data_IF_888060139788
#
_entry.id   IF_888060139788
#
_cell.length_a   1.000
_cell.length_b   1.000
_cell.length_c   1.000
_cell.angle_alpha   90.00
_cell.angle_beta   90.00
_cell.angle_gamma   90.00
#
_symmetry.space_group_name_H-M   'P 1'
#
loop_
_entity.id
_entity.type
_entity.pdbx_description
1 polymer ?
#
# COMPACT_ATOMS: atom_id res chain seq x y z
N UNK A 1 62.87 6.84 -60.48
CA UNK A 1 63.06 6.48 -58.90
C UNK A 1 63.94 7.71 -58.13
N UNK A 2 62.59 8.26 -57.61
CA UNK A 2 62.85 9.74 -56.71
C UNK A 2 62.09 8.99 -55.59
N UNK A 3 63.17 8.44 -54.57
CA UNK A 3 63.20 8.13 -53.16
C UNK A 3 63.20 9.61 -52.39
N UNK A 4 61.40 9.87 -51.91
CA UNK A 4 61.56 11.37 -51.15
C UNK A 4 61.69 10.84 -49.88
N UNK A 5 63.50 11.50 -49.11
CA UNK A 5 63.38 10.92 -48.18
C UNK A 5 62.79 11.52 -47.06
N UNK A 6 61.71 10.77 -46.38
CA UNK A 6 61.22 11.24 -45.36
C UNK A 6 62.08 11.83 -43.97
N UNK A 7 62.21 13.31 -44.05
CA UNK A 7 63.35 13.86 -42.97
C UNK A 7 61.84 13.82 -41.81
N UNK A 8 62.33 13.31 -40.75
CA UNK A 8 61.05 13.43 -39.57
C UNK A 8 61.29 14.67 -38.96
N UNK A 9 59.62 15.28 -39.00
CA UNK A 9 59.59 16.74 -38.34
C UNK A 9 60.28 17.11 -37.38
N UNK A 10 60.87 17.17 -37.07
CA UNK A 10 61.72 17.91 -35.71
C UNK A 10 61.06 18.96 -35.42
N UNK A 11 60.30 18.65 -34.11
CA UNK A 11 59.46 19.61 -33.75
C UNK A 11 60.34 21.22 -33.89
N UNK A 12 59.34 22.31 -33.68
CA UNK A 12 60.54 23.68 -34.12
C UNK A 12 60.51 23.82 -32.31
N UNK A 13 62.10 24.69 -32.18
CA UNK A 13 62.01 25.17 -30.77
C UNK A 13 61.17 25.60 -30.09
N UNK A 14 60.06 27.06 -30.55
CA UNK A 14 59.05 27.22 -29.95
C UNK A 14 57.60 26.12 -29.93
N UNK A 15 57.87 25.17 -30.48
CA UNK A 15 56.69 23.75 -30.07
C UNK A 15 57.59 22.95 -28.91
N UNK A 16 58.61 22.80 -29.12
CA UNK A 16 59.44 22.27 -27.49
C UNK A 16 59.22 22.74 -26.26
N UNK A 17 59.34 24.32 -26.55
CA UNK A 17 59.23 25.09 -25.48
C UNK A 17 57.69 24.85 -24.69
N UNK A 18 57.00 25.32 -25.88
CA UNK A 18 55.51 25.12 -25.05
C UNK A 18 55.38 23.98 -24.54
N UNK A 19 55.60 22.53 -25.16
CA UNK A 19 55.40 20.98 -24.31
C UNK A 19 55.95 21.29 -23.18
N UNK A 20 57.53 21.09 -23.24
CA UNK A 20 57.97 21.97 -21.89
C UNK A 20 57.18 22.39 -20.96
N UNK A 21 56.93 23.78 -21.29
CA UNK A 21 56.09 24.86 -20.29
C UNK A 21 54.58 24.14 -19.94
N UNK A 22 54.07 23.39 -20.62
CA UNK A 22 52.66 22.58 -20.10
C UNK A 22 53.14 20.98 -19.62
N UNK A 23 53.85 20.74 -19.63
CA UNK A 23 54.65 19.68 -18.90
C UNK A 23 55.10 19.97 -17.00
N UNK A 24 55.32 21.32 -17.48
CA UNK A 24 55.82 22.20 -16.00
C UNK A 24 54.92 22.57 -15.45
N UNK A 25 53.65 23.12 -16.16
CA UNK A 25 51.70 23.44 -15.86
C UNK A 25 51.30 22.46 -15.31
N UNK A 26 51.53 20.81 -15.57
CA UNK A 26 50.91 19.99 -15.26
C UNK A 26 51.23 19.94 -13.36
N UNK A 27 49.91 19.62 -12.23
CA UNK A 27 50.24 19.13 -11.05
C UNK A 27 51.48 17.71 -11.06
N UNK A 28 52.18 18.12 -10.36
CA UNK A 28 53.14 16.63 -10.08
C UNK A 28 52.43 15.91 -9.82
N UNK A 29 52.97 14.62 -10.03
CA UNK A 29 52.51 13.42 -9.17
C UNK A 29 52.10 12.96 -7.84
N UNK A 30 52.76 14.21 -7.52
CA UNK A 30 52.75 14.15 -5.51
C UNK A 30 51.35 15.03 -5.29
N UNK A 31 51.13 15.76 -5.91
CA UNK A 31 50.38 16.95 -6.08
C UNK A 31 49.24 16.20 -6.37
N UNK A 32 48.96 15.48 -7.48
CA UNK A 32 47.65 14.49 -7.74
C UNK A 32 47.18 13.49 -7.04
N UNK A 33 48.25 13.02 -6.20
CA UNK A 33 48.29 11.69 -5.11
C UNK A 33 47.41 12.35 -4.13
N UNK A 34 48.12 13.31 -3.51
CA UNK A 34 47.25 14.40 -2.34
C UNK A 34 45.98 14.70 -2.94
N UNK A 35 46.04 15.44 -3.98
CA UNK A 35 44.01 15.78 -4.36
C UNK A 35 42.98 14.60 -4.29
N UNK A 36 44.02 13.26 -4.90
CA UNK A 36 42.63 12.48 -5.13
C UNK A 36 42.66 11.60 -3.52
N UNK A 37 44.34 11.76 -2.24
CA UNK A 37 43.64 11.26 -1.42
C UNK A 37 42.66 12.07 -0.31
N UNK A 38 42.74 13.13 -0.58
CA UNK A 38 41.77 14.53 -0.19
C UNK A 38 40.12 13.91 -0.64
N UNK A 39 40.44 14.01 -1.55
CA UNK A 39 38.47 13.68 -2.54
C UNK A 39 38.13 12.32 -1.99
N UNK A 40 38.90 11.38 -1.74
CA UNK A 40 38.56 9.76 -1.39
C UNK A 40 38.60 9.70 0.26
N UNK A 41 39.02 10.87 0.72
CA UNK A 41 38.42 11.17 2.42
C UNK A 41 37.15 11.78 2.32
N UNK A 42 36.86 13.04 1.90
CA UNK A 42 35.58 13.68 1.40
C UNK A 42 34.48 12.74 1.11
N UNK A 43 34.75 11.97 0.30
CA UNK A 43 33.81 10.52 -0.42
C UNK A 43 33.49 9.80 0.61
N UNK A 44 34.24 9.33 1.33
CA UNK A 44 34.16 8.10 2.56
C UNK A 44 33.64 8.37 4.06
N UNK A 45 33.94 9.56 3.94
CA UNK A 45 33.49 10.83 5.19
C UNK A 45 31.37 10.66 4.55
N UNK A 46 31.35 11.50 3.32
CA UNK A 46 30.04 11.43 3.12
C UNK A 46 29.29 9.79 2.53
N UNK A 47 29.81 8.71 2.69
CA UNK A 47 29.51 7.74 2.13
C UNK A 47 29.07 7.33 3.41
N UNK A 48 30.28 7.28 4.56
CA UNK A 48 29.95 6.67 5.86
C UNK A 48 28.56 7.55 6.36
N UNK A 49 28.30 8.71 6.47
CA UNK A 49 27.09 9.39 6.97
C UNK A 49 25.98 9.15 6.19
N UNK A 50 25.87 8.91 4.82
CA UNK A 50 24.92 8.16 4.19
C UNK A 50 24.52 6.93 4.89
N UNK A 51 25.39 6.29 4.88
CA UNK A 51 25.16 4.54 5.81
C UNK A 51 24.41 5.12 6.68
N UNK A 52 24.77 5.63 7.34
CA UNK A 52 24.44 6.10 8.94
C UNK A 52 22.78 6.28 8.87
N UNK A 53 23.32 7.21 7.79
CA UNK A 53 21.36 7.60 7.97
C UNK A 53 20.37 6.92 7.19
N UNK A 54 20.99 6.18 6.66
CA UNK A 54 20.15 5.07 6.04
C UNK A 54 19.91 3.64 6.98
N UNK A 55 20.56 3.67 7.89
CA UNK A 55 20.62 2.22 9.10
C UNK A 55 19.16 3.32 10.09
N UNK A 56 19.57 4.32 10.07
CA UNK A 56 18.57 4.95 11.04
C UNK A 56 17.27 5.73 10.49
N UNK A 57 17.25 5.44 9.21
CA UNK A 57 15.83 5.19 8.74
C UNK A 57 15.09 4.11 8.59
N UNK A 58 15.92 3.05 8.53
CA UNK A 58 15.56 1.45 8.46
C UNK A 58 14.94 1.65 9.92
N UNK A 59 15.74 1.59 10.76
CA UNK A 59 15.54 1.62 12.09
C UNK A 59 14.30 2.43 12.72
N UNK A 60 14.04 3.62 12.44
CA UNK A 60 12.79 4.08 12.69
C UNK A 60 11.50 3.73 11.46
N UNK A 61 11.55 3.19 10.31
CA UNK A 61 10.50 2.49 9.30
C UNK A 61 10.42 0.80 10.32
N UNK A 62 11.09 -0.04 10.70
CA UNK A 62 10.63 -0.80 11.68
C UNK A 62 10.10 -0.77 12.55
N UNK A 63 10.12 0.39 13.39
CA UNK A 63 9.58 0.77 14.40
C UNK A 63 8.07 1.22 14.54
N UNK A 64 7.81 2.14 13.28
CA UNK A 64 6.90 2.62 12.94
C UNK A 64 5.92 1.47 12.50
N UNK A 65 6.53 0.26 11.76
CA UNK A 65 5.54 -0.80 10.95
C UNK A 65 5.33 -1.34 12.02
N UNK A 66 5.97 -1.88 13.41
CA UNK A 66 6.00 -2.89 14.73
C UNK A 66 4.44 -1.64 15.12
N UNK A 67 5.03 -0.46 15.37
CA UNK A 67 3.62 0.31 15.90
C UNK A 67 2.00 0.24 15.36
N UNK A 68 1.95 0.20 13.98
CA UNK A 68 1.11 0.35 13.00
C UNK A 68 0.76 -1.17 13.04
N UNK A 69 1.33 -2.49 13.36
CA UNK A 69 1.04 -3.18 13.54
C UNK A 69 0.51 -3.78 14.82
N UNK A 70 0.72 -3.27 15.41
CA UNK A 70 0.61 -3.44 17.26
C UNK A 70 -1.10 -3.02 17.15
N UNK A 71 -1.13 -1.27 16.88
CA UNK A 71 -2.37 -0.96 16.83
C UNK A 71 -3.51 -1.03 15.26
N UNK A 72 -3.22 -1.67 14.54
CA UNK A 72 -3.77 -1.72 13.04
C UNK A 72 -5.48 -1.66 13.63
N UNK A 73 -5.91 -2.39 14.95
CA UNK A 73 -7.03 -2.62 14.88
C UNK A 73 -7.63 -1.70 16.17
N UNK A 74 -6.53 -0.48 16.76
CA UNK A 74 -7.47 0.54 17.61
C UNK A 74 -8.56 0.93 16.91
N UNK A 75 -8.78 1.78 16.10
CA UNK A 75 -9.71 2.69 15.67
C UNK A 75 -11.16 1.59 15.76
N UNK A 76 -10.78 0.37 15.30
CA UNK A 76 -12.17 -0.72 15.09
C UNK A 76 -12.38 -1.15 16.52
N UNK A 77 -11.49 -0.92 17.17
CA UNK A 77 -12.39 -1.60 18.83
C UNK A 77 -12.83 -0.76 19.00
N UNK A 78 -12.45 0.52 19.60
CA UNK A 78 -12.87 1.63 19.84
C UNK A 78 -14.34 1.94 19.47
N UNK A 79 -14.80 2.08 18.25
CA UNK A 79 -16.05 1.94 17.37
C UNK A 79 -17.08 0.65 18.06
N UNK A 80 -16.05 -0.39 18.50
CA UNK A 80 -16.81 -1.83 19.23
C UNK A 80 -17.54 -1.45 20.17
N UNK A 81 -16.89 -0.62 21.22
CA UNK A 81 -17.08 -0.52 22.70
C UNK A 81 -18.64 0.15 22.65
N UNK A 82 -19.06 0.98 21.66
CA UNK A 82 -20.78 0.98 22.30
C UNK A 82 -21.45 0.06 21.97
N UNK A 83 -20.83 -0.91 20.86
CA UNK A 83 -22.08 -1.91 21.07
C UNK A 83 -21.83 -2.91 22.04
N UNK A 84 -20.59 -3.36 22.79
CA UNK A 84 -20.59 -4.08 23.85
C UNK A 84 -21.50 -3.51 24.68
N UNK A 85 -21.18 -1.77 24.88
CA UNK A 85 -21.45 -1.92 26.14
C UNK A 85 -23.51 -1.47 25.93
N UNK A 86 -23.76 -1.83 24.97
CA UNK A 86 -24.99 -1.37 24.89
C UNK A 86 -25.90 -3.06 24.71
N UNK A 87 -25.18 -3.77 24.69
CA UNK A 87 -25.71 -5.97 24.88
C UNK A 87 -25.43 -5.93 26.52
N UNK A 88 -24.15 -5.42 27.18
CA UNK A 88 -24.19 -5.32 28.75
C UNK A 88 -25.70 -4.72 29.28
N UNK A 89 -25.73 -3.50 29.13
CA UNK A 89 -26.92 -2.57 29.32
C UNK A 89 -28.23 -3.33 28.77
N UNK A 90 -28.33 -3.96 28.24
CA UNK A 90 -29.64 -5.08 27.71
C UNK A 90 -29.76 -6.28 28.29
N UNK A 91 -28.76 -6.51 28.83
CA UNK A 91 -28.58 -7.75 29.75
C UNK A 91 -28.66 -6.99 31.18
N UNK A 92 -28.70 -6.29 31.23
CA UNK A 92 -28.26 -5.11 32.89
C UNK A 92 -30.25 -5.55 33.31
N UNK A 93 -30.79 -5.19 32.44
CA UNK A 93 -32.68 -4.69 32.54
C UNK A 93 -32.94 -6.22 32.44
N UNK A 94 -33.77 -5.90 34.32
CA UNK A 94 -34.84 -7.15 34.68
C UNK A 94 -36.13 -7.02 34.20
N UNK A 95 -37.00 -8.09 33.70
CA UNK A 95 -38.03 -8.27 33.44
C UNK A 95 -38.37 -7.35 31.89
N UNK A 96 -37.63 -7.64 31.53
CA UNK A 96 -37.49 -6.68 29.84
C UNK A 96 -38.58 -7.77 29.02
N UNK A 97 -39.23 -6.48 28.51
CA UNK A 97 -40.52 -7.41 27.60
C UNK A 97 -39.71 -7.70 26.21
N UNK A 98 -40.25 -8.63 25.71
CA UNK A 98 -39.74 -8.85 23.93
C UNK A 98 -40.10 -7.47 23.20
N UNK A 99 -41.09 -7.00 23.67
CA UNK A 99 -40.67 -5.60 22.60
C UNK A 99 -39.09 -4.45 22.88
N UNK A 100 -39.08 -4.52 24.33
CA UNK A 100 -38.19 -3.58 24.46
C UNK A 100 -36.87 -4.49 24.17
N UNK A 101 -36.64 -5.58 24.43
CA UNK A 101 -35.38 -6.46 24.04
C UNK A 101 -35.38 -6.24 22.33
N UNK A 102 -36.61 -6.23 21.15
CA UNK A 102 -36.44 -5.98 19.74
C UNK A 102 -36.13 -4.80 19.72
N UNK A 103 -36.42 -3.61 20.42
CA UNK A 103 -36.08 -2.44 20.06
C UNK A 103 -34.32 -2.23 20.56
N UNK A 104 -34.44 -2.64 21.07
CA UNK A 104 -32.47 -2.49 22.06
C UNK A 104 -31.73 -3.08 21.06
N UNK A 105 -32.85 -4.33 20.58
CA UNK A 105 -31.78 -5.43 19.43
C UNK A 105 -31.76 -4.59 18.08
N UNK A 106 -32.20 -3.64 17.76
CA UNK A 106 -31.96 -2.85 16.82
C UNK A 106 -31.49 -1.83 16.85
N UNK A 107 -31.43 -1.10 17.95
CA UNK A 107 -30.54 -0.09 18.21
C UNK A 107 -29.10 -0.34 18.58
N UNK A 108 -28.54 -1.30 18.89
CA UNK A 108 -27.47 -2.63 18.87
C UNK A 108 -27.28 -2.88 17.56
N UNK A 109 -27.86 -2.96 16.66
CA UNK A 109 -27.72 -3.21 15.19
C UNK A 109 -27.33 -2.17 14.79
N UNK A 110 -27.98 -1.19 14.88
CA UNK A 110 -27.81 -0.11 13.91
C UNK A 110 -26.35 0.81 14.62
N UNK A 111 -25.85 0.77 15.55
CA UNK A 111 -24.56 0.72 16.48
C UNK A 111 -23.10 -0.11 15.95
N UNK A 112 -23.97 -1.59 15.61
CA UNK A 112 -22.74 -1.96 15.23
C UNK A 112 -22.16 -1.80 13.27
N UNK A 113 -23.73 -1.35 12.44
CA UNK A 113 -23.42 -1.20 11.35
C UNK A 113 -22.58 0.23 11.29
N UNK A 114 -23.09 1.02 11.99
CA UNK A 114 -21.96 2.43 11.96
C UNK A 114 -20.60 2.22 12.43
N UNK A 115 -20.77 1.25 13.21
CA UNK A 115 -19.10 0.62 13.49
C UNK A 115 -18.07 0.59 12.23
N UNK A 116 -18.91 -0.64 11.72
CA UNK A 116 -18.38 -1.35 10.67
C UNK A 116 -18.07 -0.45 9.82
N UNK A 117 -19.08 0.51 9.05
CA UNK A 117 -18.85 1.47 8.18
C UNK A 117 -17.84 2.49 8.56
N UNK A 118 -17.78 3.10 9.62
CA UNK A 118 -16.38 3.82 10.02
C UNK A 118 -15.19 2.91 10.03
N UNK A 119 -15.01 2.06 9.95
CA UNK A 119 -13.99 0.74 9.68
C UNK A 119 -13.83 0.44 7.59
N UNK A 120 -15.12 0.91 7.57
CA UNK A 120 -14.54 1.12 6.12
C UNK A 120 -15.33 -0.57 5.83
N UNK A 121 -15.65 -1.34 6.39
CA UNK A 121 -16.68 -2.60 6.58
C UNK A 121 -17.85 -2.36 5.94
N UNK A 122 -18.37 -2.36 4.51
CA UNK A 122 -19.35 -1.97 3.83
C UNK A 122 -19.99 -3.34 3.68
N UNK A 123 -21.35 -3.70 3.58
CA UNK A 123 -21.75 -4.39 3.35
C UNK A 123 -22.37 -4.56 1.83
N UNK A 124 -22.27 -5.78 1.38
CA UNK A 124 -22.73 -5.96 -0.11
C UNK A 124 -24.31 -6.83 0.10
N UNK A 125 -25.33 -6.33 -0.07
CA UNK A 125 -26.75 -7.10 -0.27
C UNK A 125 -27.26 -6.11 -1.43
N UNK A 126 -26.94 -7.12 -2.64
CA UNK A 126 -27.84 -6.60 -3.72
C UNK A 126 -29.31 -6.51 -4.04
N UNK A 127 -30.01 -5.26 -4.27
CA UNK A 127 -31.12 -5.79 -4.29
C UNK A 127 -31.63 -6.73 -5.45
N UNK A 128 -32.59 -7.08 -5.17
CA UNK A 128 -33.44 -8.19 -6.31
C UNK A 128 -33.48 -7.71 -7.84
N UNK A 129 -33.12 -8.10 -8.46
CA UNK A 129 -32.78 -7.54 -9.91
C UNK A 129 -31.60 -7.35 -10.34
N UNK A 130 -30.76 -6.94 -9.44
CA UNK A 130 -29.58 -6.80 -9.72
C UNK A 130 -28.58 -7.59 -10.88
N UNK A 131 -27.85 -7.27 -11.27
CA UNK A 131 -26.50 -8.20 -12.39
C UNK A 131 -26.13 -8.92 -11.02
N UNK A 132 -26.26 -10.47 -11.18
CA UNK A 132 -24.79 -10.76 -11.13
C UNK A 132 -23.74 -10.94 -11.02
N UNK A 133 -22.74 -10.44 -10.05
CA UNK A 133 -21.34 -10.11 -10.38
C UNK A 133 -20.16 -11.22 -9.53
N UNK A 134 -19.40 -11.86 -10.21
CA UNK A 134 -19.02 -13.26 -9.22
C UNK A 134 -17.72 -12.34 -8.33
N UNK A 135 -17.65 -11.38 -8.48
CA UNK A 135 -16.56 -10.79 -7.70
C UNK A 135 -17.28 -10.37 -6.17
N UNK A 136 -18.53 -10.64 -6.16
CA UNK A 136 -18.87 -10.09 -4.92
C UNK A 136 -19.92 -10.74 -4.63
N UNK A 137 -20.47 -11.47 -5.39
CA UNK A 137 -21.77 -12.60 -5.16
C UNK A 137 -21.04 -14.38 -5.51
N UNK A 138 -22.03 -14.71 -4.90
CA UNK A 138 -21.58 -16.42 -5.09
C UNK A 138 -23.43 -17.54 -5.17
N UNK A 139 -23.54 -17.32 -6.43
CA UNK A 139 -24.51 -17.82 -6.55
C UNK A 139 -24.76 -19.11 -6.11
N UNK A 140 -25.41 -19.56 -5.45
CA UNK A 140 -26.17 -20.90 -4.68
C UNK A 140 -27.07 -21.67 -5.68
N UNK A 141 -27.51 -21.19 -5.83
CA UNK A 141 -28.89 -21.85 -6.51
C UNK A 141 -29.34 -20.87 -7.69
N UNK A 142 -29.86 -21.79 -8.64
CA UNK A 142 -30.56 -20.86 -9.93
C UNK A 142 -32.06 -21.14 -10.09
N UNK A 143 -33.05 -19.84 -9.95
CA UNK A 143 -34.47 -20.00 -9.91
C UNK A 143 -35.43 -19.76 -10.41
N UNK A 144 -36.47 -20.22 -11.32
CA UNK A 144 -37.47 -19.48 -11.70
C UNK A 144 -37.52 -18.37 -11.07
N UNK A 145 -37.75 -17.10 -11.83
CA UNK A 145 -37.95 -15.90 -11.73
C UNK A 145 -38.27 -15.06 -12.74
N UNK A 146 -39.48 -14.26 -12.37
CA UNK A 146 -39.77 -13.19 -13.73
C UNK A 146 -38.91 -12.12 -14.59
N UNK A 147 -38.17 -11.93 -13.49
CA UNK A 147 -36.95 -10.66 -14.06
C UNK A 147 -36.14 -11.46 -15.05
N UNK A 148 -35.15 -10.69 -15.60
CA UNK A 148 -34.06 -10.82 -16.38
C UNK A 148 -32.95 -12.24 -16.05
N UNK A 149 -33.13 -12.84 -16.68
CA UNK A 149 -31.93 -14.01 -16.24
C UNK A 149 -30.25 -13.74 -16.18
N UNK A 150 -29.75 -14.30 -15.33
CA UNK A 150 -28.73 -13.76 -14.51
C UNK A 150 -28.35 -12.70 -13.37
N UNK A 151 -29.34 -12.86 -12.80
CA UNK A 151 -29.77 -11.53 -12.20
C UNK A 151 -30.02 -11.84 -10.38
N UNK A 152 -29.67 -11.30 -9.24
CA UNK A 152 -30.14 -12.01 -8.20
C UNK A 152 -31.73 -11.89 -8.01
N UNK A 153 -31.93 -12.85 -7.37
CA UNK A 153 -33.84 -13.07 -7.11
C UNK A 153 -33.41 -12.76 -5.37
N UNK A 154 -32.91 -13.32 -4.69
CA UNK A 154 -32.71 -12.86 -3.00
C UNK A 154 -31.10 -13.19 -2.50
N UNK A 155 -30.84 -12.46 -1.46
CA UNK A 155 -29.62 -12.26 -0.73
C UNK A 155 -29.96 -13.33 0.76
N UNK A 156 -29.21 -14.84 0.11
CA UNK A 156 -29.79 -15.43 1.28
C UNK A 156 -28.95 -15.08 2.68
N UNK A 157 -27.55 -14.48 2.36
CA UNK A 157 -26.55 -14.20 3.26
C UNK A 157 -25.53 -12.63 2.95
N UNK A 158 -25.94 -11.84 3.30
CA UNK A 158 -25.09 -10.53 3.57
C UNK A 158 -23.62 -10.93 2.90
N UNK A 159 -23.27 -10.77 2.21
CA UNK A 159 -21.47 -10.19 1.55
C UNK A 159 -21.39 -9.04 2.82
N UNK A 160 -19.66 -8.60 2.79
CA UNK A 160 -18.88 -7.12 3.50
C UNK A 160 -17.45 -7.40 2.39
N UNK A 161 -17.47 -5.94 2.36
CA UNK A 161 -16.25 -5.40 1.43
C UNK A 161 -15.60 -5.51 2.85
N UNK A 162 -14.02 -4.98 2.43
CA UNK A 162 -13.33 -3.89 3.58
C UNK A 162 -12.32 -2.98 2.64
N UNK A 163 -12.60 -1.73 2.96
CA UNK A 163 -12.60 -0.85 1.83
C UNK A 163 -12.49 -1.50 0.40
N UNK A 164 -11.50 -2.15 -0.38
CA UNK A 164 -12.02 -2.33 -1.79
C UNK A 164 -12.05 -4.24 -2.15
N UNK A 165 -11.64 -4.48 -0.62
CA UNK A 165 -11.15 -6.34 -1.08
C UNK A 165 -12.97 -6.75 -0.20
N UNK A 166 -12.88 -7.99 -1.04
CA UNK A 166 -14.13 -8.96 -0.81
C UNK A 166 -13.70 -9.60 0.51
N UNK A 167 -14.39 -9.38 1.91
CA UNK A 167 -14.09 -10.13 3.16
C UNK A 167 -15.05 -11.59 2.80
N UNK A 168 -16.25 -11.42 2.42
CA UNK A 168 -16.99 -12.39 2.12
C UNK A 168 -18.03 -12.13 0.96
N UNK A 169 -18.66 -12.99 0.27
CA UNK A 169 -19.43 -12.66 -1.02
C UNK A 169 -20.77 -12.67 -0.16
N UNK A 170 -21.82 -12.16 -1.02
CA UNK A 170 -23.32 -12.00 -0.57
C UNK A 170 -23.42 -13.77 -1.15
N UNK A 171 -24.12 -14.79 -0.15
CA UNK A 171 -24.55 -15.24 -1.03
C UNK A 171 -26.02 -15.01 -1.24
N UNK A 172 -26.31 -15.63 -3.10
CA UNK A 172 -27.62 -14.87 -3.47
C UNK A 172 -27.85 -16.11 -4.27
N UNK A 173 -29.57 -16.20 -4.94
CA UNK A 173 -30.17 -17.01 -5.56
C UNK A 173 -30.35 -16.34 -7.03
N UNK A 174 -29.91 -16.57 -8.12
CA UNK A 174 -29.74 -16.55 -9.11
C UNK A 174 -30.98 -16.69 -10.18
N UNK A 175 -31.51 -16.00 -11.04
CA UNK A 175 -32.61 -16.02 -12.13
C UNK A 175 -32.71 -17.26 -13.20
N UNK A 176 -33.19 -17.98 -13.44
CA UNK A 176 -32.63 -19.18 -14.83
C UNK A 176 -32.43 -18.44 -15.91
N UNK A 177 -32.68 -18.71 -16.94
CA UNK A 177 -32.64 -18.53 -18.33
C UNK A 177 -33.63 -18.73 -18.71
N UNK A 178 -34.79 -17.74 -19.62
CA UNK A 178 -35.82 -17.82 -20.26
C UNK A 178 -36.12 -18.97 -21.21
N UNK A 179 -37.02 -20.27 -21.01
CA UNK A 179 -36.83 -21.24 -21.74
C UNK A 179 -37.60 -21.00 -23.04
#
# INVERSE_FOLDING_TARGET
>A
MNANPYTPDTPSPEAAEAAAAAAEAAPSAEARLAELEAKHAEVADAYLRAKAETENIRRRAEEELSKARKFAVEAFAESMLPVKDSLEAAIAIQNATPEQLLEGTHATLRQLTQALERNKVVQIAPPAGTKFDPHQHQAISVVPADQEANTVVAVLQKGYLIADRVLRPALVTVAAPKS
#
